data_IF_344597386214
#
_entry.id   IF_344597386214
#
_cell.length_a   1.000
_cell.length_b   1.000
_cell.length_c   1.000
_cell.angle_alpha   90.00
_cell.angle_beta   90.00
_cell.angle_gamma   90.00
#
_symmetry.space_group_name_H-M   'P 1'
#
loop_
_entity.id
_entity.type
_entity.pdbx_description
1 polymer ?
#
# COMPACT_ATOMS: atom_id res chain seq x y z
N UNK A 1 -33.47 74.79 52.34
CA UNK A 1 -32.84 74.63 53.06
C UNK A 1 -31.71 73.41 53.03
N UNK A 2 -30.70 73.41 52.98
CA UNK A 2 -29.73 72.49 52.62
C UNK A 2 -29.57 71.24 51.69
N UNK A 3 -28.68 71.78 50.84
CA UNK A 3 -26.95 71.67 50.26
C UNK A 3 -26.55 69.58 49.83
N UNK A 4 -26.24 69.88 48.80
CA UNK A 4 -25.45 69.10 47.97
C UNK A 4 -24.34 69.03 48.36
N UNK A 5 -23.35 68.46 49.04
CA UNK A 5 -22.49 68.12 49.16
C UNK A 5 -21.29 67.13 48.33
N UNK A 6 -20.30 67.50 47.83
CA UNK A 6 -19.42 66.82 46.77
C UNK A 6 -18.47 65.55 47.06
N UNK A 7 -17.77 64.90 46.14
CA UNK A 7 -16.60 65.17 46.10
C UNK A 7 -16.40 63.69 44.45
N UNK A 8 -15.41 64.40 43.52
CA UNK A 8 -14.47 64.28 43.11
C UNK A 8 -13.71 63.45 42.69
N UNK A 9 -13.71 63.05 41.77
CA UNK A 9 -12.26 63.80 40.55
C UNK A 9 -12.63 63.20 39.17
N UNK A 10 -12.80 64.26 37.90
CA UNK A 10 -11.90 64.69 37.14
C UNK A 10 -11.03 63.78 36.58
N UNK A 11 -10.99 63.31 35.12
CA UNK A 11 -9.80 64.32 34.24
C UNK A 11 -10.22 63.79 32.95
N UNK A 12 -10.32 64.33 32.00
CA UNK A 12 -10.55 64.03 30.79
C UNK A 12 -10.02 65.23 29.49
N UNK A 13 -9.03 65.03 29.19
CA UNK A 13 -8.28 65.41 27.70
C UNK A 13 -7.03 64.66 27.53
N UNK A 14 -6.90 64.37 26.30
CA UNK A 14 -6.44 64.64 24.83
C UNK A 14 -6.82 63.81 23.63
N UNK A 15 -7.31 64.20 22.58
CA UNK A 15 -7.61 64.38 21.17
C UNK A 15 -6.90 65.07 20.66
N UNK A 16 -6.23 65.03 19.61
CA UNK A 16 -5.49 65.78 18.72
C UNK A 16 -4.20 66.75 19.02
N UNK A 17 -3.52 66.48 18.45
CA UNK A 17 -2.71 66.94 17.04
C UNK A 17 -1.49 66.11 16.58
N UNK A 18 -0.59 65.86 15.96
CA UNK A 18 0.00 66.52 14.67
C UNK A 18 0.29 65.89 13.48
N UNK A 19 -0.22 65.67 12.12
CA UNK A 19 0.59 65.32 11.12
C UNK A 19 1.73 65.88 11.25
N UNK A 20 3.14 64.90 10.87
CA UNK A 20 4.18 65.02 9.68
C UNK A 20 5.28 64.24 9.48
N UNK A 21 5.28 63.48 8.55
CA UNK A 21 6.62 63.16 7.97
C UNK A 21 7.26 61.81 8.27
N UNK A 22 6.99 60.45 7.62
CA UNK A 22 8.67 60.30 6.57
C UNK A 22 9.26 59.58 7.86
N UNK A 23 9.33 58.44 8.57
CA UNK A 23 11.21 58.04 7.95
C UNK A 23 10.67 56.47 8.04
N UNK A 24 10.87 55.74 6.98
CA UNK A 24 10.96 54.37 6.24
C UNK A 24 12.04 53.63 7.13
N UNK A 25 11.88 52.78 8.41
CA UNK A 25 13.08 51.54 8.76
C UNK A 25 12.03 50.17 7.89
N UNK A 26 12.44 49.81 6.43
CA UNK A 26 12.94 49.29 5.54
C UNK A 26 13.60 47.67 7.20
N UNK A 27 13.01 47.08 7.76
CA UNK A 27 13.74 46.18 8.15
C UNK A 27 12.93 45.10 8.92
N UNK A 28 11.87 44.50 8.58
CA UNK A 28 11.41 43.40 8.30
C UNK A 28 12.10 42.30 7.35
N UNK A 29 13.37 41.87 6.88
CA UNK A 29 13.57 40.70 6.62
C UNK A 29 12.72 39.27 6.28
N UNK A 30 11.81 39.55 5.34
CA UNK A 30 11.11 38.67 5.15
C UNK A 30 12.56 37.59 4.18
N UNK A 31 13.08 37.05 4.64
CA UNK A 31 14.00 35.65 4.39
C UNK A 31 12.89 34.95 3.30
N UNK A 32 12.84 35.59 1.56
CA UNK A 32 12.75 34.70 1.05
C UNK A 32 12.73 33.24 1.26
N UNK A 33 12.54 32.61 0.85
CA UNK A 33 13.04 31.06 1.12
C UNK A 33 13.55 30.76 0.02
N UNK A 34 15.11 30.73 -0.01
CA UNK A 34 16.13 30.48 -1.51
C UNK A 34 15.36 30.01 -1.89
N UNK A 35 14.73 30.06 -3.44
CA UNK A 35 14.58 28.49 -4.16
C UNK A 35 15.63 28.24 -5.06
N UNK A 36 15.80 27.11 -5.05
CA UNK A 36 17.05 26.16 -6.19
C UNK A 36 16.15 25.54 -7.42
N UNK A 37 17.05 25.69 -8.43
CA UNK A 37 16.84 25.05 -9.76
C UNK A 37 16.76 23.49 -9.22
N UNK A 38 15.80 22.54 -9.68
CA UNK A 38 14.97 21.42 -9.39
C UNK A 38 15.43 20.82 -11.00
N UNK A 39 15.62 19.81 -11.38
CA UNK A 39 15.44 19.64 -12.57
C UNK A 39 15.25 17.92 -12.43
N UNK A 40 14.21 17.69 -13.14
CA UNK A 40 13.49 16.07 -13.71
C UNK A 40 13.92 15.45 -15.04
N UNK A 41 14.40 14.04 -15.25
CA UNK A 41 14.61 13.54 -16.31
C UNK A 41 13.31 12.90 -16.08
N UNK A 42 12.46 12.55 -17.12
CA UNK A 42 11.40 11.25 -17.08
C UNK A 42 11.94 10.30 -17.97
N UNK A 43 11.74 8.87 -17.21
CA UNK A 43 12.45 7.79 -18.21
C UNK A 43 11.36 6.93 -18.60
N UNK A 44 10.57 6.77 -19.85
CA UNK A 44 9.24 6.48 -20.24
C UNK A 44 9.62 4.83 -19.95
N UNK A 45 8.44 3.87 -20.01
CA UNK A 45 7.72 2.61 -20.08
C UNK A 45 8.93 2.02 -20.70
N UNK A 46 9.44 1.00 -20.86
CA UNK A 46 10.52 -0.02 -22.05
C UNK A 46 9.20 -0.25 -22.72
N UNK A 47 9.20 -0.01 -24.13
CA UNK A 47 8.77 -0.44 -25.66
C UNK A 47 8.08 0.87 -26.14
N UNK A 48 8.29 1.91 -25.28
CA UNK A 48 8.01 3.66 -25.64
C UNK A 48 9.24 4.49 -26.14
N UNK A 49 9.26 4.62 -27.26
CA UNK A 49 10.45 5.71 -27.76
C UNK A 49 10.45 6.47 -27.33
N UNK A 50 12.02 7.39 -26.98
CA UNK A 50 12.37 8.39 -26.23
C UNK A 50 11.84 9.95 -26.68
N UNK A 51 11.14 9.62 -28.06
CA UNK A 51 10.66 10.63 -28.79
C UNK A 51 9.44 11.37 -28.84
N UNK A 52 8.47 10.22 -27.82
CA UNK A 52 6.97 10.23 -27.56
C UNK A 52 6.69 11.42 -26.82
N UNK A 53 5.88 11.95 -27.54
CA UNK A 53 4.78 13.17 -27.20
C UNK A 53 4.35 13.08 -25.77
N UNK A 54 4.21 13.84 -24.58
CA UNK A 54 3.72 13.60 -23.78
C UNK A 54 2.80 15.11 -23.26
N UNK A 55 1.96 14.88 -22.29
CA UNK A 55 1.59 16.15 -21.16
C UNK A 55 1.57 15.64 -20.04
N UNK A 56 2.23 16.23 -18.55
CA UNK A 56 2.49 15.89 -17.42
C UNK A 56 2.05 16.78 -16.45
N UNK A 57 1.60 15.95 -15.19
CA UNK A 57 1.78 17.19 -13.89
C UNK A 57 2.34 16.40 -13.42
N UNK A 58 3.68 17.33 -12.47
CA UNK A 58 4.20 17.15 -11.82
C UNK A 58 3.58 18.09 -10.63
N UNK A 59 3.40 17.12 -9.46
CA UNK A 59 3.15 17.49 -8.25
C UNK A 59 4.38 17.19 -6.81
N UNK A 60 5.09 18.13 -6.25
CA UNK A 60 5.80 18.06 -5.61
C UNK A 60 5.68 18.00 -3.90
N UNK A 61 5.74 17.74 -3.25
CA UNK A 61 5.03 17.54 -1.65
C UNK A 61 6.18 17.95 -0.69
N UNK A 62 6.52 18.97 -0.16
CA UNK A 62 7.52 18.65 0.78
C UNK A 62 6.85 18.44 2.52
N UNK A 63 7.47 17.44 2.45
CA UNK A 63 6.69 16.53 3.84
C UNK A 63 6.58 17.13 4.79
N UNK A 64 7.54 17.93 5.62
CA UNK A 64 7.80 18.24 6.79
C UNK A 64 6.51 19.49 7.00
N UNK A 65 6.06 19.89 5.73
CA UNK A 65 5.35 21.60 5.64
C UNK A 65 4.31 21.30 5.39
N UNK A 66 4.43 20.50 4.35
CA UNK A 66 3.18 19.83 3.83
C UNK A 66 3.04 20.63 2.22
N UNK A 67 4.06 21.82 1.97
CA UNK A 67 4.17 22.79 0.89
C UNK A 67 3.90 21.87 -0.55
N UNK A 68 3.45 22.25 -1.46
CA UNK A 68 2.84 21.64 -2.63
C UNK A 68 3.37 22.25 -3.70
N UNK A 69 3.98 21.78 -4.66
CA UNK A 69 4.34 22.41 -5.99
C UNK A 69 4.35 21.93 -6.97
N UNK A 70 2.72 22.28 -7.78
CA UNK A 70 1.99 21.78 -8.82
C UNK A 70 2.22 22.54 -10.25
N UNK A 71 2.79 22.16 -10.96
CA UNK A 71 2.89 22.77 -12.38
C UNK A 71 2.23 21.28 -13.25
N UNK A 72 1.59 22.10 -14.60
CA UNK A 72 0.67 21.06 -15.28
C UNK A 72 0.72 21.30 -16.98
N UNK A 73 0.35 20.59 -17.67
CA UNK A 73 0.19 20.56 -18.95
C UNK A 73 2.07 21.05 -19.63
N UNK A 74 3.09 20.27 -18.37
CA UNK A 74 4.63 19.83 -18.89
C UNK A 74 4.57 19.40 -19.61
N UNK A 75 5.06 19.12 -21.21
CA UNK A 75 5.14 18.19 -22.59
C UNK A 75 6.84 17.98 -22.35
N UNK A 76 7.77 18.33 -22.24
CA UNK A 76 9.17 18.05 -22.04
C UNK A 76 9.05 16.77 -21.14
N UNK A 77 10.05 16.07 -21.59
CA UNK A 77 11.07 14.83 -20.86
C UNK A 77 11.62 15.71 -19.42
N UNK A 78 12.48 16.31 -19.99
CA UNK A 78 13.57 17.27 -19.22
C UNK A 78 12.99 18.85 -18.05
N UNK A 79 12.41 18.44 -17.28
CA UNK A 79 11.39 19.52 -16.39
C UNK A 79 11.91 20.61 -15.00
N UNK A 80 12.55 21.46 -15.17
CA UNK A 80 13.68 22.61 -14.74
C UNK A 80 12.20 23.25 -13.77
N UNK A 81 12.22 23.31 -12.56
CA UNK A 81 11.61 23.96 -11.55
C UNK A 81 12.14 24.60 -10.69
N UNK A 82 11.67 25.57 -10.04
CA UNK A 82 12.40 26.53 -8.86
C UNK A 82 11.33 25.93 -7.35
N UNK A 83 12.16 25.24 -6.50
CA UNK A 83 11.47 24.97 -5.36
C UNK A 83 12.34 25.04 -3.65
N UNK A 84 12.04 25.21 -3.31
CA UNK A 84 13.00 25.50 -1.38
C UNK A 84 13.85 23.97 -1.57
N UNK A 85 14.86 23.97 -0.55
CA UNK A 85 15.30 22.76 -0.70
C UNK A 85 14.40 21.78 0.66
N UNK A 86 14.51 20.74 0.60
CA UNK A 86 13.51 20.45 1.51
C UNK A 86 13.57 18.42 1.24
N UNK A 87 12.46 18.13 2.13
CA UNK A 87 12.39 16.44 1.77
C UNK A 87 10.99 16.42 1.41
N UNK A 88 10.88 15.98 0.09
CA UNK A 88 9.94 15.71 -1.00
C UNK A 88 9.24 14.31 -1.29
N UNK A 89 8.42 14.00 -1.37
CA UNK A 89 7.13 12.97 -2.25
C UNK A 89 7.17 13.79 -3.56
N UNK A 90 7.29 12.91 -5.21
CA UNK A 90 7.49 13.42 -6.15
C UNK A 90 6.35 12.54 -6.56
N UNK A 91 5.03 13.26 -7.04
CA UNK A 91 4.28 12.50 -7.65
C UNK A 91 4.39 12.79 -9.61
N UNK A 92 3.93 12.23 -10.79
CA UNK A 92 3.99 12.77 -12.25
C UNK A 92 2.83 11.36 -12.25
N UNK A 93 1.63 12.10 -12.88
CA UNK A 93 1.08 11.86 -13.81
C UNK A 93 0.39 12.40 -15.15
N UNK A 94 0.37 11.74 -15.97
CA UNK A 94 0.15 12.47 -17.39
C UNK A 94 -0.19 11.64 -18.51
N UNK A 95 0.05 11.41 -19.59
CA UNK A 95 -0.24 10.81 -20.56
C UNK A 95 1.17 10.61 -22.24
N UNK A 96 1.44 9.86 -22.35
CA UNK A 96 2.01 9.94 -23.63
C UNK A 96 1.55 9.56 -25.07
N UNK A 97 2.02 9.87 -25.96
CA UNK A 97 1.06 9.48 -27.39
C UNK A 97 1.73 8.47 -27.96
N UNK A 98 1.93 7.67 -28.34
CA UNK A 98 2.32 6.71 -29.38
C UNK A 98 1.54 5.90 -30.08
N UNK A 99 1.95 6.02 -31.48
CA UNK A 99 1.45 5.90 -32.86
C UNK A 99 -0.24 6.71 -32.86
N UNK A 100 -1.05 6.15 -32.70
CA UNK A 100 -2.52 7.03 -32.50
C UNK A 100 -3.09 6.77 -31.41
N UNK A 101 -2.00 6.33 -30.26
CA UNK A 101 -3.01 5.86 -28.89
C UNK A 101 -2.52 6.48 -27.66
N UNK A 102 -3.23 7.00 -26.86
CA UNK A 102 -2.92 7.89 -25.92
C UNK A 102 -3.18 7.12 -24.48
N UNK A 103 -1.39 6.76 -24.16
CA UNK A 103 -1.17 5.85 -22.83
C UNK A 103 -0.99 6.90 -21.31
N UNK A 104 -1.91 6.55 -20.57
CA UNK A 104 -1.78 7.16 -19.47
C UNK A 104 -0.65 6.27 -18.30
N UNK A 105 0.13 7.35 -17.98
CA UNK A 105 1.67 6.95 -17.43
C UNK A 105 1.62 7.82 -16.06
N UNK A 106 2.31 7.08 -14.95
CA UNK A 106 2.43 7.75 -13.88
C UNK A 106 3.92 7.78 -13.68
N UNK A 107 4.80 8.82 -12.43
CA UNK A 107 5.73 8.50 -11.32
C UNK A 107 6.03 8.41 -10.36
N UNK A 108 6.49 7.60 -9.41
CA UNK A 108 6.80 8.09 -7.91
C UNK A 108 8.23 7.95 -7.33
N UNK A 109 8.40 9.27 -6.59
CA UNK A 109 8.99 9.15 -5.53
C UNK A 109 8.53 9.46 -4.46
N UNK A 110 8.70 8.55 -3.08
CA UNK A 110 8.31 8.83 -2.09
C UNK A 110 8.87 9.68 -1.00
N UNK A 111 10.02 9.54 -1.08
CA UNK A 111 10.94 10.39 -0.21
C UNK A 111 12.96 10.37 -0.75
N UNK A 112 12.65 11.73 -1.00
CA UNK A 112 14.36 12.36 -1.70
C UNK A 112 14.35 13.64 -0.94
N UNK A 113 15.52 13.72 -0.29
CA UNK A 113 15.88 14.97 0.10
C UNK A 113 16.78 15.67 -1.55
N UNK A 114 16.22 17.01 -1.44
CA UNK A 114 16.20 18.26 -2.66
C UNK A 114 17.13 19.01 -1.85
N UNK A 115 18.14 19.26 -2.81
CA UNK A 115 19.31 20.32 -1.75
C UNK A 115 19.68 20.78 -3.29
N UNK A 116 20.97 22.28 -3.33
CA UNK A 116 21.81 22.67 -3.97
C UNK A 116 22.71 21.81 -4.79
N UNK A 117 22.99 20.29 -4.05
CA UNK A 117 24.28 19.18 -4.64
C UNK A 117 23.13 17.94 -5.05
N UNK A 118 21.62 18.24 -4.72
CA UNK A 118 21.01 17.11 -5.06
C UNK A 118 19.80 17.76 -5.57
N UNK A 119 20.22 18.11 -6.98
CA UNK A 119 18.51 18.91 -7.40
C UNK A 119 18.90 18.68 -9.27
N UNK A 120 19.66 17.28 -9.17
CA UNK A 120 18.74 16.15 -10.71
C UNK A 120 18.20 15.26 -10.86
N UNK A 121 17.22 14.79 -10.86
CA UNK A 121 16.90 13.28 -10.46
C UNK A 121 16.20 13.10 -11.93
N UNK A 122 16.08 11.41 -11.72
CA UNK A 122 15.79 10.96 -12.63
C UNK A 122 14.82 10.46 -12.38
N UNK A 123 13.60 9.86 -12.79
CA UNK A 123 12.23 9.47 -12.87
C UNK A 123 11.68 8.61 -13.64
N UNK A 124 11.98 6.96 -13.30
CA UNK A 124 10.59 6.30 -13.68
C UNK A 124 9.45 6.29 -13.77
N UNK A 125 8.46 6.39 -15.38
CA UNK A 125 7.55 6.68 -15.41
C UNK A 125 6.87 4.90 -15.75
N UNK A 126 5.93 4.77 -15.27
CA UNK A 126 4.88 3.61 -15.56
C UNK A 126 3.67 3.72 -15.98
N UNK A 127 3.11 2.66 -16.80
CA UNK A 127 2.00 2.79 -17.33
C UNK A 127 0.68 2.52 -16.34
N UNK A 128 -0.21 3.56 -16.80
CA UNK A 128 -1.48 3.69 -15.64
C UNK A 128 -2.13 2.28 -16.48
N UNK A 129 -1.80 0.68 -15.85
CA UNK A 129 -2.54 -0.36 -16.61
C UNK A 129 -4.38 -0.18 -15.91
N UNK A 130 -5.20 -0.36 -16.68
CA UNK A 130 -6.11 -1.03 -16.31
C UNK A 130 -6.53 -2.10 -17.40
N UNK A 131 -6.35 -2.92 -16.96
CA UNK A 131 -6.54 -4.71 -17.49
C UNK A 131 -7.77 -4.53 -17.68
N UNK A 132 -8.27 -4.19 -19.06
CA UNK A 132 -9.87 -4.43 -19.68
C UNK A 132 -10.20 -5.59 -19.31
N UNK A 133 -9.82 -6.93 -18.85
CA UNK A 133 -10.45 -7.85 -19.31
C UNK A 133 -10.74 -8.43 -17.61
N UNK A 134 -9.51 -8.08 -16.87
CA UNK A 134 -9.86 -7.96 -14.89
C UNK A 134 -9.08 -9.42 -14.83
N UNK A 135 -8.66 -9.39 -13.55
CA UNK A 135 -7.91 -10.60 -13.07
C UNK A 135 -8.71 -11.08 -11.66
N UNK A 136 -8.06 -12.04 -10.76
CA UNK A 136 -7.81 -11.70 -9.27
C UNK A 136 -7.77 -10.44 -8.35
N UNK A 137 -8.30 -9.98 -7.64
CA UNK A 137 -8.10 -8.70 -6.87
C UNK A 137 -8.34 -9.18 -5.28
N UNK A 138 -7.29 -8.82 -4.64
CA UNK A 138 -7.09 -8.36 -3.04
C UNK A 138 -8.76 -7.60 -2.85
N UNK A 139 -9.78 -7.98 -2.07
CA UNK A 139 -11.19 -7.69 -2.29
C UNK A 139 -11.42 -7.35 -0.19
N UNK A 140 -10.00 -8.18 0.35
CA UNK A 140 -10.64 -7.97 2.05
C UNK A 140 -9.10 -8.25 2.55
N UNK A 141 -8.20 -7.88 3.25
CA UNK A 141 -7.27 -8.26 4.33
C UNK A 141 -7.55 -8.02 5.44
N UNK A 142 -7.83 -9.40 6.55
CA UNK A 142 -8.46 -9.08 8.04
C UNK A 142 -7.12 -9.39 8.90
N UNK A 143 -5.84 -8.63 8.83
CA UNK A 143 -4.80 -9.05 9.82
C UNK A 143 -4.80 -8.43 11.19
N UNK A 144 -5.39 -7.60 11.46
CA UNK A 144 -5.97 -6.81 12.94
C UNK A 144 -6.14 -7.88 13.74
N UNK A 145 -6.65 -8.99 13.92
CA UNK A 145 -7.15 -9.73 14.78
C UNK A 145 -8.37 -8.81 15.23
N UNK A 146 -8.87 -9.95 16.54
CA UNK A 146 -9.35 -9.39 17.84
C UNK A 146 -9.22 -9.14 19.09
N UNK A 147 -9.75 -8.95 19.85
CA UNK A 147 -9.15 -8.95 21.77
C UNK A 147 -10.12 -9.84 22.48
N UNK A 148 -9.67 -10.78 23.06
CA UNK A 148 -10.34 -11.08 24.01
C UNK A 148 -11.35 -10.12 25.27
N UNK A 149 -12.26 -10.44 25.66
CA UNK A 149 -12.96 -9.30 26.82
C UNK A 149 -12.11 -9.26 27.83
N UNK A 150 -10.88 -9.37 27.92
CA UNK A 150 -9.95 -9.63 28.86
C UNK A 150 -8.93 -8.67 28.25
N UNK A 151 -9.07 -7.69 27.49
CA UNK A 151 -8.13 -7.00 26.41
C UNK A 151 -6.86 -7.48 25.90
N UNK A 152 -6.64 -8.73 26.25
CA UNK A 152 -5.44 -9.40 25.55
C UNK A 152 -5.63 -10.31 23.98
N UNK A 153 -5.03 -9.58 23.36
CA UNK A 153 -4.76 -9.77 21.71
C UNK A 153 -5.19 -11.36 21.52
N UNK A 154 -5.74 -11.43 20.60
CA UNK A 154 -6.19 -12.97 19.64
C UNK A 154 -5.57 -12.85 18.52
N UNK A 155 -4.83 -13.30 18.03
CA UNK A 155 -3.76 -13.21 16.76
C UNK A 155 -3.70 -14.76 15.70
N UNK A 156 -5.52 -14.87 15.91
CA UNK A 156 -5.65 -15.92 14.85
C UNK A 156 -7.31 -15.49 14.40
N UNK A 157 -7.56 -16.34 13.16
CA UNK A 157 -9.35 -16.34 12.59
C UNK A 157 -8.55 -14.83 11.65
N UNK A 158 -7.39 -14.67 11.21
CA UNK A 158 -6.84 -13.80 10.20
C UNK A 158 -7.30 -13.89 8.41
N UNK A 159 -7.61 -13.26 8.03
CA UNK A 159 -7.94 -13.99 6.66
C UNK A 159 -7.35 -12.91 5.21
N UNK A 160 -7.20 -13.65 3.87
CA UNK A 160 -7.37 -12.89 2.82
C UNK A 160 -9.03 -13.08 2.02
N UNK A 161 -9.42 -11.99 1.61
CA UNK A 161 -10.57 -12.29 0.66
C UNK A 161 -10.20 -12.16 -0.79
N UNK A 162 -10.38 -12.97 -2.00
CA UNK A 162 -9.52 -12.86 -3.10
C UNK A 162 -11.19 -12.85 -4.03
N UNK A 163 -11.22 -11.59 -4.97
CA UNK A 163 -12.48 -11.43 -5.64
C UNK A 163 -11.70 -11.55 -7.21
N UNK A 164 -12.66 -12.21 -8.33
CA UNK A 164 -12.75 -12.14 -9.52
C UNK A 164 -13.25 -10.88 -10.24
N UNK A 165 -12.31 -10.11 -10.37
CA UNK A 165 -12.79 -9.06 -11.15
C UNK A 165 -13.17 -8.92 -12.11
N UNK A 166 -12.83 -9.76 -12.94
CA UNK A 166 -13.16 -9.86 -14.58
C UNK A 166 -14.06 -10.65 -15.10
N UNK A 167 -14.59 -10.83 -16.51
CA UNK A 167 -15.76 -10.90 -16.83
C UNK A 167 -16.26 -12.82 -17.37
N UNK A 168 -14.95 -13.18 -17.08
CA UNK A 168 -14.79 -15.07 -17.14
C UNK A 168 -14.36 -15.30 -15.88
N UNK A 169 -14.66 -16.82 -15.88
CA UNK A 169 -14.19 -17.23 -15.05
C UNK A 169 -13.01 -17.99 -14.58
N UNK A 170 -12.55 -17.83 -13.50
CA UNK A 170 -10.83 -17.47 -13.17
C UNK A 170 -10.76 -19.09 -12.25
N UNK A 171 -9.61 -19.74 -12.33
CA UNK A 171 -9.22 -20.96 -11.44
C UNK A 171 -8.27 -20.54 -10.38
N UNK A 172 -8.91 -20.95 -8.91
CA UNK A 172 -8.09 -20.59 -7.33
C UNK A 172 -6.70 -21.36 -7.86
N UNK A 173 -7.08 -22.80 -8.36
CA UNK A 173 -5.43 -23.69 -8.78
C UNK A 173 -3.86 -23.06 -8.72
N UNK A 174 -3.19 -23.43 -7.51
CA UNK A 174 -1.79 -22.59 -7.99
C UNK A 174 -2.15 -21.22 -7.88
N UNK A 175 -2.94 -20.12 -7.20
CA UNK A 175 -2.88 -18.97 -6.86
C UNK A 175 -1.69 -18.86 -5.44
N UNK A 176 -0.71 -17.89 -6.05
CA UNK A 176 0.01 -17.47 -4.70
C UNK A 176 -0.38 -16.26 -4.44
N UNK A 177 -0.24 -16.63 -2.97
CA UNK A 177 -0.06 -15.60 -2.22
C UNK A 177 1.06 -14.97 -1.20
N UNK A 178 1.25 -14.09 -1.75
CA UNK A 178 2.65 -13.86 -0.91
C UNK A 178 2.76 -12.13 0.19
N UNK A 179 3.99 -12.63 0.99
CA UNK A 179 4.13 -11.66 1.95
C UNK A 179 5.56 -10.57 1.88
N UNK A 180 5.53 -9.41 1.97
CA UNK A 180 6.72 -8.83 1.60
C UNK A 180 7.85 -9.49 2.71
N UNK A 181 9.38 -9.77 1.62
CA UNK A 181 10.00 -9.69 2.67
C UNK A 181 10.48 -8.09 3.81
N UNK A 182 10.88 -7.18 2.69
CA UNK A 182 11.11 -6.10 3.18
C UNK A 182 9.61 -4.91 4.31
N UNK A 183 9.68 -4.67 5.47
CA UNK A 183 9.11 -4.01 6.09
C UNK A 183 8.53 -2.36 5.48
N UNK A 184 7.64 -1.71 5.69
CA UNK A 184 7.39 -0.56 4.88
C UNK A 184 7.69 0.36 5.74
N UNK A 185 7.94 0.12 7.60
CA UNK A 185 8.72 1.29 8.48
C UNK A 185 10.10 1.43 8.43
N UNK A 186 10.51 0.56 7.79
CA UNK A 186 12.22 0.38 7.80
C UNK A 186 12.68 0.64 6.65
N UNK A 187 13.09 1.63 5.86
CA UNK A 187 14.21 1.81 4.85
C UNK A 187 15.39 1.13 5.29
N UNK A 188 15.66 -0.07 4.36
CA UNK A 188 16.58 -0.48 4.21
C UNK A 188 17.45 -0.05 2.56
N UNK A 189 18.92 0.62 2.94
CA UNK A 189 19.25 0.88 1.02
C UNK A 189 19.93 -0.85 1.15
N UNK A 190 19.70 -1.60 0.11
CA UNK A 190 19.18 -2.99 0.01
C UNK A 190 20.61 -3.37 -1.42
N UNK A 191 21.10 -4.12 -1.56
CA UNK A 191 22.36 -4.26 -2.77
C UNK A 191 22.37 -5.88 -3.03
N UNK A 192 21.62 -5.99 -4.36
CA UNK A 192 20.69 -5.44 -5.81
C UNK A 192 19.62 -4.88 -5.09
N UNK A 193 19.34 -3.83 -5.40
CA UNK A 193 17.57 -3.46 -5.21
C UNK A 193 17.17 -4.09 -6.61
N UNK A 194 16.37 -5.00 -6.31
CA UNK A 194 15.47 -5.02 -7.67
C UNK A 194 13.99 -5.05 -7.93
N UNK A 195 13.10 -4.42 -7.15
CA UNK A 195 11.55 -3.88 -6.73
C UNK A 195 10.70 -3.51 -8.24
N UNK A 196 11.73 -2.69 -9.13
CA UNK A 196 11.61 -2.32 -10.59
C UNK A 196 10.99 -3.78 -11.41
N UNK A 197 11.75 -4.42 -11.06
CA UNK A 197 11.42 -6.03 -12.07
C UNK A 197 11.13 -7.52 -10.77
N UNK A 198 11.07 -6.76 -9.65
CA UNK A 198 10.61 -8.40 -8.76
C UNK A 198 9.98 -7.85 -7.81
N UNK A 199 9.76 -8.45 -7.31
CA UNK A 199 9.15 -8.39 -5.39
C UNK A 199 9.30 -9.15 -4.27
N UNK A 200 10.44 -9.25 -3.96
CA UNK A 200 11.07 -9.97 -2.76
C UNK A 200 10.23 -10.52 -1.15
N UNK A 201 10.09 -11.61 -0.79
CA UNK A 201 8.94 -12.48 -0.46
C UNK A 201 9.87 -12.80 0.47
N UNK A 202 8.63 -12.95 2.15
CA UNK A 202 9.44 -13.32 3.28
C UNK A 202 8.24 -14.77 3.40
N UNK A 203 7.55 -14.68 2.91
CA UNK A 203 6.38 -16.42 2.86
C UNK A 203 5.70 -16.04 1.54
N UNK A 204 5.35 -17.39 1.12
CA UNK A 204 4.52 -17.85 0.11
C UNK A 204 3.70 -18.73 0.38
N UNK A 205 2.25 -19.05 0.23
CA UNK A 205 1.26 -19.35 0.38
C UNK A 205 0.85 -19.70 -1.21
N UNK A 206 0.83 -21.27 -1.48
CA UNK A 206 0.13 -21.88 -2.66
C UNK A 206 -1.40 -22.94 -2.42
N UNK A 207 -2.18 -22.19 -3.31
CA UNK A 207 -3.63 -22.89 -3.03
C UNK A 207 -3.83 -24.22 -3.77
N UNK A 208 -4.41 -24.96 -3.28
CA UNK A 208 -4.07 -26.45 -3.97
C UNK A 208 -4.49 -26.45 -5.02
N UNK A 209 -4.74 -27.79 -6.11
CA UNK A 209 -5.31 -27.72 -7.33
C UNK A 209 -4.65 -28.41 -8.45
N UNK A 210 -5.20 -28.68 -9.24
CA UNK A 210 -4.78 -29.13 -10.51
C UNK A 210 -5.02 -28.12 -11.79
N UNK A 211 -5.71 -27.20 -11.78
CA UNK A 211 -5.79 -26.27 -12.83
C UNK A 211 -7.24 -25.99 -12.84
N UNK A 212 -8.09 -26.90 -12.77
CA UNK A 212 -9.58 -26.64 -12.84
C UNK A 212 -10.54 -26.88 -11.64
N UNK A 213 -9.71 -26.70 -10.75
CA UNK A 213 -10.81 -27.88 -9.87
C UNK A 213 -11.56 -26.62 -8.57
N UNK A 214 -11.22 -25.60 -9.22
CA UNK A 214 -11.55 -24.23 -8.23
C UNK A 214 -11.97 -23.14 -8.96
N UNK A 215 -13.07 -23.48 -9.50
CA UNK A 215 -13.56 -22.19 -10.62
C UNK A 215 -14.57 -21.01 -9.88
N UNK A 216 -14.01 -20.10 -10.17
CA UNK A 216 -14.28 -18.73 -9.64
C UNK A 216 -15.23 -18.21 -10.45
N UNK A 217 -16.48 -17.88 -10.36
CA UNK A 217 -17.28 -17.28 -11.43
C UNK A 217 -16.90 -15.72 -11.19
N UNK A 218 -17.30 -14.85 -12.16
CA UNK A 218 -17.19 -13.34 -12.24
C UNK A 218 -18.15 -12.88 -10.83
N UNK A 219 -17.53 -11.65 -10.43
CA UNK A 219 -18.00 -11.27 -9.38
C UNK A 219 -17.99 -12.19 -8.13
N UNK A 220 -17.74 -13.38 -7.91
CA UNK A 220 -17.17 -14.13 -6.84
C UNK A 220 -16.19 -13.98 -6.21
N UNK A 221 -15.88 -14.72 -4.91
CA UNK A 221 -14.55 -14.71 -4.29
C UNK A 221 -14.45 -15.80 -3.56
N UNK A 222 -13.14 -16.09 -3.37
CA UNK A 222 -12.47 -17.01 -1.83
C UNK A 222 -12.20 -16.45 -1.16
N UNK A 223 -11.82 -17.35 0.12
CA UNK A 223 -11.43 -16.57 1.63
C UNK A 223 -10.49 -17.87 1.76
N UNK A 224 -9.08 -16.85 2.09
CA UNK A 224 -7.95 -18.02 2.83
C UNK A 224 -7.43 -17.80 4.28
N UNK A 225 -7.55 -18.49 4.88
CA UNK A 225 -7.57 -17.99 6.20
C UNK A 225 -6.97 -18.75 6.92
N UNK A 226 -5.93 -18.22 8.38
CA UNK A 226 -4.94 -18.93 9.02
C UNK A 226 -5.56 -20.76 9.56
N UNK A 227 -6.85 -20.32 9.71
CA UNK A 227 -7.37 -21.86 10.41
C UNK A 227 -8.94 -21.55 10.25
N UNK A 228 -9.55 -22.46 9.73
CA UNK A 228 -11.00 -22.33 9.53
C UNK A 228 -11.72 -22.98 10.28
N UNK A 229 -11.43 -22.28 11.83
CA UNK A 229 -12.27 -23.08 12.43
C UNK A 229 -13.91 -21.69 13.16
N UNK A 230 -14.71 -22.59 14.32
CA UNK A 230 -15.03 -21.61 15.05
C UNK A 230 -14.37 -20.78 15.93
N UNK A 231 -13.83 -19.41 15.65
CA UNK A 231 -12.90 -19.02 16.89
C UNK A 231 -13.89 -18.39 18.09
N UNK A 232 -15.28 -17.84 18.03
CA UNK A 232 -16.00 -17.73 19.16
C UNK A 232 -15.91 -18.70 20.18
N UNK A 233 -15.65 -19.91 19.91
CA UNK A 233 -15.30 -20.77 20.99
C UNK A 233 -13.92 -20.48 21.82
N UNK A 234 -13.50 -20.33 21.06
CA UNK A 234 -12.09 -19.86 21.91
C UNK A 234 -12.08 -17.82 22.59
N UNK A 235 -12.36 -17.36 22.02
CA UNK A 235 -12.75 -15.87 21.62
C UNK A 235 -14.14 -15.21 21.27
N UNK A 236 -15.09 -15.07 22.52
CA UNK A 236 -16.40 -14.88 21.98
C UNK A 236 -16.51 -13.87 21.30
N UNK A 237 -15.11 -12.41 21.03
CA UNK A 237 -15.98 -11.61 19.98
C UNK A 237 -14.94 -11.79 19.00
N UNK A 238 -14.17 -12.97 18.59
CA UNK A 238 -13.84 -13.14 17.39
C UNK A 238 -14.69 -13.74 16.41
N UNK A 239 -14.55 -14.50 15.30
CA UNK A 239 -15.36 -15.06 13.98
C UNK A 239 -15.25 -16.32 13.69
N UNK A 240 -16.69 -16.34 13.34
CA UNK A 240 -16.73 -18.54 13.11
C UNK A 240 -16.07 -18.24 11.40
N UNK A 241 -15.03 -18.99 11.19
CA UNK A 241 -14.79 -19.22 10.01
C UNK A 241 -14.53 -20.66 9.34
N UNK A 242 -16.16 -21.36 10.16
CA UNK A 242 -16.06 -22.52 9.15
C UNK A 242 -16.89 -22.50 8.10
N UNK A 243 -17.22 -23.18 7.60
CA UNK A 243 -17.65 -23.47 5.60
C UNK A 243 -18.48 -23.23 6.11
N UNK A 244 -19.60 -23.74 6.71
CA UNK A 244 -20.77 -23.42 6.91
C UNK A 244 -21.21 -22.18 6.65
N UNK A 245 -20.40 -21.14 7.71
CA UNK A 245 -20.70 -19.56 7.98
C UNK A 245 -20.18 -18.73 6.76
N UNK A 246 -19.24 -19.04 6.23
CA UNK A 246 -17.97 -18.44 4.87
C UNK A 246 -18.35 -18.94 3.92
N UNK A 247 -18.99 -19.97 3.10
CA UNK A 247 -19.42 -20.62 2.06
C UNK A 247 -20.70 -19.80 2.06
N UNK A 248 -20.95 -18.96 0.72
CA UNK A 248 -22.27 -18.34 0.50
C UNK A 248 -22.26 -17.06 0.83
N UNK A 249 -21.32 -16.59 1.62
CA UNK A 249 -21.54 -15.24 2.37
C UNK A 249 -20.63 -14.39 1.46
N UNK A 250 -21.49 -13.48 1.25
CA UNK A 250 -20.55 -11.86 0.13
C UNK A 250 -20.30 -12.62 -0.90
N UNK A 251 -21.07 -13.68 -1.59
CA UNK A 251 -20.28 -14.42 -3.05
C UNK A 251 -18.73 -15.08 -3.01
N UNK A 252 -19.13 -15.47 -1.71
CA UNK A 252 -17.49 -16.70 -1.00
C UNK A 252 -18.04 -17.58 -1.95
N UNK A 253 -17.30 -18.43 -2.88
CA UNK A 253 -17.66 -19.97 -3.07
C UNK A 253 -16.85 -20.93 -2.53
N UNK A 254 -15.42 -20.41 -2.29
CA UNK A 254 -14.27 -21.45 -1.26
C UNK A 254 -13.84 -20.75 -0.58
N UNK A 255 -13.28 -21.60 0.56
CA UNK A 255 -12.73 -21.56 1.54
C UNK A 255 -11.47 -22.38 1.68
N UNK A 256 -10.20 -21.70 2.08
CA UNK A 256 -8.97 -22.61 1.84
C UNK A 256 -8.46 -22.27 3.41
N UNK A 257 -7.73 -23.17 4.22
CA UNK A 257 -6.67 -22.77 5.16
C UNK A 257 -5.41 -22.81 4.79
N UNK A 258 -4.51 -22.15 6.09
CA UNK A 258 -3.13 -22.58 5.73
C UNK A 258 -2.50 -22.92 7.48
N UNK A 259 -3.18 -23.99 8.31
CA UNK A 259 -2.64 -24.37 9.28
C UNK A 259 -1.54 -25.17 9.36
N UNK A 260 -0.74 -24.62 10.17
CA UNK A 260 0.58 -25.27 10.86
C UNK A 260 0.00 -26.93 11.08
N UNK A 261 0.03 -27.89 9.99
CA UNK A 261 -0.17 -29.37 10.68
C UNK A 261 1.33 -29.84 10.74
N UNK A 262 2.72 -29.49 10.69
CA UNK A 262 3.77 -30.07 10.91
C UNK A 262 3.85 -29.87 12.65
N UNK A 263 3.67 -28.65 12.94
CA UNK A 263 3.67 -28.87 14.57
C UNK A 263 2.69 -28.38 15.29
N UNK A 264 2.47 -29.71 16.13
CA UNK A 264 1.45 -29.81 16.68
C UNK A 264 1.04 -28.77 17.99
N UNK A 265 2.17 -28.63 18.70
CA UNK A 265 2.75 -27.49 19.97
C UNK A 265 2.25 -26.31 19.68
N UNK A 266 2.01 -25.60 18.36
CA UNK A 266 1.38 -24.53 18.03
C UNK A 266 -0.18 -24.60 18.27
N UNK A 267 -0.67 -25.52 18.67
CA UNK A 267 -2.21 -25.53 18.75
C UNK A 267 -3.00 -25.26 17.92
N UNK A 268 -3.03 -24.84 16.63
CA UNK A 268 -3.68 -25.28 15.57
C UNK A 268 -4.55 -26.55 14.79
N UNK A 269 -5.60 -26.27 14.79
CA UNK A 269 -6.65 -27.59 14.71
C UNK A 269 -6.85 -28.07 13.16
N UNK A 270 -6.53 -28.20 12.26
CA UNK A 270 -6.16 -28.56 10.83
C UNK A 270 -8.46 -28.94 10.69
N UNK A 271 -8.78 -28.09 9.80
CA UNK A 271 -10.16 -28.43 9.39
C UNK A 271 -10.01 -29.29 8.14
N UNK A 272 -10.64 -30.95 8.59
CA UNK A 272 -10.50 -31.80 7.36
C UNK A 272 -11.66 -31.84 6.05
N UNK A 273 -12.59 -30.59 6.50
CA UNK A 273 -13.57 -30.26 4.98
C UNK A 273 -12.90 -29.13 4.36
N UNK A 274 -11.58 -28.39 4.43
CA UNK A 274 -11.56 -27.22 3.94
C UNK A 274 -9.84 -27.61 3.52
N UNK A 275 -9.55 -27.54 2.28
CA UNK A 275 -8.83 -27.52 1.37
C UNK A 275 -7.57 -26.62 1.93
N UNK A 276 -5.97 -27.01 2.08
CA UNK A 276 -5.18 -26.67 2.63
C UNK A 276 -3.93 -26.03 1.61
N UNK A 277 -3.98 -24.63 1.28
CA UNK A 277 -3.02 -24.08 0.87
C UNK A 277 -1.65 -24.50 1.51
N UNK A 278 -0.69 -24.76 0.52
CA UNK A 278 0.69 -25.39 0.80
C UNK A 278 1.55 -24.08 1.54
N UNK A 279 2.45 -23.80 2.34
CA UNK A 279 3.63 -22.95 2.13
C UNK A 279 4.76 -23.20 1.76
N UNK A 280 4.86 -22.68 0.79
CA UNK A 280 6.13 -22.99 -0.36
C UNK A 280 7.53 -22.54 0.31
N UNK A 281 7.33 -21.49 1.10
CA UNK A 281 8.45 -20.68 1.66
C UNK A 281 7.53 -19.36 3.01
N UNK A 282 8.63 -19.76 4.24
CA UNK A 282 8.07 -18.71 4.98
C UNK A 282 10.14 -18.18 5.61
N UNK A 283 10.15 -17.12 6.22
CA UNK A 283 11.22 -16.85 6.81
C UNK A 283 11.31 -16.88 8.28
N UNK A 284 9.81 -17.20 8.46
CA UNK A 284 9.81 -17.79 10.21
C UNK A 284 10.26 -19.10 10.71
N UNK A 285 10.18 -19.21 11.69
CA UNK A 285 10.34 -20.70 11.94
C UNK A 285 9.17 -21.26 11.99
N UNK A 286 9.54 -22.94 12.21
CA UNK A 286 8.55 -24.11 12.46
C UNK A 286 7.50 -23.56 10.98
N UNK A 287 7.93 -23.39 9.72
CA UNK A 287 7.06 -23.40 8.71
C UNK A 287 5.60 -22.44 8.94
N UNK A 288 5.65 -21.18 9.52
CA UNK A 288 4.28 -20.28 9.83
C UNK A 288 4.22 -18.99 8.77
N UNK A 289 3.04 -18.59 8.95
CA UNK A 289 2.66 -17.53 7.95
C UNK A 289 2.07 -16.93 9.35
N UNK A 290 2.23 -15.43 9.52
CA UNK A 290 1.81 -14.67 9.96
C UNK A 290 1.63 -13.14 10.04
N UNK A 291 0.20 -12.41 9.68
CA UNK A 291 0.20 -11.16 9.17
C UNK A 291 0.48 -10.52 10.39
N UNK A 292 1.29 -9.07 9.99
CA UNK A 292 1.45 -8.34 10.80
C UNK A 292 0.28 -7.41 11.08
N UNK A 293 -0.11 -7.86 12.42
CA UNK A 293 -1.41 -6.93 13.20
C UNK A 293 -1.67 -5.45 12.98
N UNK A 294 -0.58 -4.81 12.80
CA UNK A 294 -0.29 -3.16 12.35
C UNK A 294 -0.32 -2.60 11.36
N UNK A 295 -0.61 -3.82 10.21
CA UNK A 295 -0.13 -3.31 8.86
C UNK A 295 1.10 -3.02 8.39
N UNK A 296 2.29 -4.11 8.47
CA UNK A 296 3.51 -3.75 8.10
C UNK A 296 4.45 -4.14 7.24
N UNK A 297 3.71 -4.31 5.89
CA UNK A 297 3.40 -5.67 4.89
C UNK A 297 2.80 -5.29 3.84
N UNK A 298 3.55 -5.72 2.90
CA UNK A 298 2.83 -5.59 1.43
C UNK A 298 2.65 -7.47 0.83
N UNK A 299 0.71 -7.32 0.56
CA UNK A 299 0.47 -8.34 0.31
C UNK A 299 0.38 -8.31 -1.38
N UNK A 300 0.83 -9.64 -2.04
CA UNK A 300 0.49 -9.62 -3.11
C UNK A 300 0.01 -11.23 -3.53
N UNK A 301 -1.24 -11.12 -4.57
CA UNK A 301 -1.24 -12.42 -5.64
C UNK A 301 -0.82 -12.62 -7.03
N UNK A 302 -0.09 -13.98 -7.41
CA UNK A 302 0.75 -13.88 -8.01
C UNK A 302 -0.03 -15.55 -8.81
N UNK A 303 0.57 -15.83 -9.97
CA UNK A 303 1.00 -17.19 -10.22
C UNK A 303 2.32 -17.45 -10.86
N UNK A 304 2.78 -18.59 -10.98
CA UNK A 304 3.68 -18.97 -11.48
C UNK A 304 4.08 -18.56 -12.58
N UNK A 305 5.26 -18.12 -13.57
CA UNK A 305 5.25 -17.97 -15.14
C UNK A 305 4.66 -19.35 -15.83
N UNK A 306 4.02 -18.97 -17.03
CA UNK A 306 4.33 -20.17 -17.85
C UNK A 306 5.11 -21.11 -17.90
N UNK A 307 4.16 -22.42 -17.89
CA UNK A 307 5.53 -23.25 -17.76
C UNK A 307 6.47 -23.68 -16.95
N UNK A 308 6.35 -22.53 -15.68
CA UNK A 308 7.35 -22.58 -14.95
C UNK A 308 6.74 -23.70 -13.90
N UNK A 309 7.60 -24.77 -13.50
CA UNK A 309 7.38 -25.65 -12.39
C UNK A 309 7.86 -24.83 -10.77
N UNK A 310 7.35 -25.76 -9.77
CA UNK A 310 7.20 -25.14 -8.48
C UNK A 310 8.74 -25.40 -7.82
N UNK A 311 9.27 -26.71 -8.75
CA UNK A 311 10.68 -26.66 -8.20
C UNK A 311 11.39 -26.00 -8.95
N UNK A 312 11.68 -25.74 -10.17
CA UNK A 312 12.50 -24.53 -10.97
C UNK A 312 12.06 -23.59 -10.68
N UNK A 313 10.68 -22.65 -9.70
CA UNK A 313 10.90 -21.62 -9.40
C UNK A 313 12.16 -21.25 -7.72
N UNK A 314 12.03 -22.41 -6.80
CA UNK A 314 12.56 -22.96 -6.11
C UNK A 314 14.26 -23.12 -6.11
N UNK A 315 14.59 -23.37 -7.30
CA UNK A 315 16.08 -23.20 -8.11
C UNK A 315 16.42 -22.00 -8.58
N UNK A 316 15.52 -21.02 -8.92
CA UNK A 316 15.93 -20.11 -10.21
C UNK A 316 15.68 -18.73 -9.30
N UNK A 317 14.56 -18.92 -8.72
CA UNK A 317 13.65 -17.29 -8.54
C UNK A 317 14.64 -16.98 -7.02
N UNK A 318 15.77 -17.57 -6.62
CA UNK A 318 16.15 -17.24 -5.20
C UNK A 318 16.50 -15.00 -5.32
N UNK A 319 16.96 -14.69 -4.27
CA UNK A 319 16.89 -13.48 -4.14
C UNK A 319 17.94 -13.54 -2.60
N UNK A 320 19.52 -13.32 -3.50
CA UNK A 320 20.08 -13.01 -2.03
C UNK A 320 20.66 -11.14 -2.13
N UNK A 321 20.85 -10.90 -0.75
CA UNK A 321 20.52 -9.38 -0.77
C UNK A 321 21.75 -8.69 0.57
N UNK A 322 22.09 -7.29 0.77
CA UNK A 322 22.64 -7.12 1.83
C UNK A 322 22.36 -6.11 2.01
N UNK A 323 22.10 -5.46 3.10
CA UNK A 323 22.39 -3.91 3.92
C UNK A 323 23.04 -3.63 4.82
N UNK A 324 23.34 -2.33 4.86
CA UNK A 324 23.85 -2.05 6.04
C UNK A 324 23.13 -1.51 7.55
N UNK A 325 23.29 -2.14 8.64
CA UNK A 325 22.05 -1.48 9.51
C UNK A 325 22.73 -0.21 9.90
N UNK A 326 22.05 0.68 11.05
CA UNK A 326 22.46 1.69 11.66
C UNK A 326 23.71 1.32 12.80
N UNK A 327 24.25 0.54 13.16
CA UNK A 327 25.05 0.00 13.79
C UNK A 327 26.31 -0.14 12.94
N UNK A 328 26.19 -0.10 11.82
CA UNK A 328 27.39 -0.08 10.83
C UNK A 328 27.82 -1.58 10.15
N UNK A 329 26.94 -2.45 10.26
CA UNK A 329 27.00 -4.31 10.30
C UNK A 329 26.24 -4.69 8.75
N UNK A 330 27.05 -5.16 8.12
CA UNK A 330 26.26 -5.59 6.73
C UNK A 330 25.83 -6.92 6.91
N UNK A 331 24.33 -7.49 6.48
CA UNK A 331 23.70 -8.54 6.86
C UNK A 331 23.58 -8.92 5.41
N UNK A 332 23.72 -9.63 5.51
CA UNK A 332 23.14 -10.85 4.06
C UNK A 332 22.67 -11.82 4.49
N UNK A 333 21.37 -12.11 3.19
CA UNK A 333 20.01 -12.80 3.62
C UNK A 333 20.12 -13.30 2.52
N UNK A 334 18.89 -14.81 1.95
CA UNK A 334 18.82 -15.43 0.69
C UNK A 334 16.95 -15.62 1.31
N UNK A 335 16.63 -14.86 0.71
CA UNK A 335 15.08 -14.93 -0.19
C UNK A 335 14.67 -16.11 -1.09
N UNK A 336 13.07 -15.71 -1.45
CA UNK A 336 12.62 -15.95 -3.20
C UNK A 336 11.83 -14.77 -3.51
N UNK A 337 12.16 -14.26 -4.71
CA UNK A 337 11.36 -13.33 -5.54
C UNK A 337 10.48 -13.77 -6.19
N UNK A 338 9.37 -12.80 -6.77
CA UNK A 338 8.26 -12.78 -7.55
C UNK A 338 8.13 -12.12 -8.29
N UNK A 339 8.60 -12.42 -10.22
CA UNK A 339 9.02 -10.91 -11.22
C UNK A 339 7.83 -10.38 -11.18
N UNK A 340 7.54 -9.04 -11.50
CA UNK A 340 6.47 -8.08 -11.21
C UNK A 340 5.38 -8.07 -11.93
N UNK A 341 6.32 -9.25 -13.42
CA UNK A 341 4.70 -9.58 -14.73
C UNK A 341 4.06 -10.66 -14.17
N UNK A 342 4.25 -11.46 -12.99
CA UNK A 342 3.99 -12.88 -12.31
C UNK A 342 2.70 -12.07 -11.63
N UNK A 343 2.63 -10.63 -11.45
CA UNK A 343 1.37 -10.39 -9.61
C UNK A 343 0.48 -9.54 -10.50
N UNK A 344 -1.04 -10.82 -10.41
CA UNK A 344 -2.22 -10.17 -10.51
C UNK A 344 -2.24 -9.01 -9.69
N UNK A 345 -1.81 -8.91 -8.65
CA UNK A 345 -2.54 -7.92 -7.97
C UNK A 345 -1.60 -7.26 -6.58
N UNK A 346 -1.67 -6.48 -5.86
CA UNK A 346 -0.84 -6.29 -5.07
C UNK A 346 -1.58 -5.29 -3.83
N UNK A 347 -1.30 -5.41 -2.25
CA UNK A 347 -1.47 -4.09 -1.81
C UNK A 347 -0.61 -3.97 -0.28
N UNK A 348 -0.22 -2.44 -0.65
CA UNK A 348 0.53 -2.10 0.24
C UNK A 348 0.09 -1.82 1.73
N UNK A 349 0.62 -2.18 3.07
CA UNK A 349 -0.71 -1.84 3.98
C UNK A 349 0.57 -1.40 4.89
N UNK A 350 0.82 0.04 5.40
CA UNK A 350 1.45 0.64 6.62
C UNK A 350 0.84 1.13 7.68
N UNK A 351 1.63 2.08 8.32
CA UNK A 351 0.88 2.59 9.47
C UNK A 351 0.86 4.23 9.19
N UNK A 352 0.35 5.03 9.42
CA UNK A 352 0.44 6.78 9.15
C UNK A 352 1.16 7.05 10.25
N UNK A 353 2.25 8.03 9.94
CA UNK A 353 3.88 8.44 10.25
C UNK A 353 5.05 7.53 10.88
N UNK A 354 4.80 5.86 10.31
CA UNK A 354 5.60 4.65 10.09
C UNK A 354 6.01 4.66 8.80
N UNK A 355 5.62 4.38 7.78
CA UNK A 355 5.43 4.65 6.48
C UNK A 355 6.91 5.60 5.87
N UNK A 356 8.18 4.90 5.43
CA UNK A 356 8.92 4.96 5.09
C UNK A 356 9.59 4.75 3.27
N UNK A 357 8.58 3.97 3.03
CA UNK A 357 9.18 3.05 1.68
C UNK A 357 8.16 2.61 0.98
N UNK A 358 7.92 2.44 0.15
CA UNK A 358 7.46 1.32 -0.22
C UNK A 358 8.16 -0.06 -1.09
N UNK A 359 7.60 -0.93 -0.67
CA UNK A 359 8.14 -2.25 -1.06
C UNK A 359 8.11 -3.38 -2.51
N UNK A 360 7.43 -2.95 -3.28
CA UNK A 360 6.77 -2.99 -4.36
C UNK A 360 6.94 -2.28 -5.25
N UNK A 361 7.16 -2.63 -6.50
CA UNK A 361 7.61 -1.56 -7.62
C UNK A 361 5.90 -0.32 -7.90
N UNK A 362 6.02 0.20 -7.99
CA UNK A 362 5.28 1.51 -7.98
C UNK A 362 4.04 0.94 -9.18
N UNK A 363 4.91 0.53 -10.16
CA UNK A 363 4.34 0.05 -11.33
C UNK A 363 3.02 -0.99 -11.14
N UNK A 364 2.76 -1.80 -9.87
CA UNK A 364 2.26 -2.45 -8.95
C UNK A 364 1.35 -1.81 -8.05
N UNK A 365 1.72 -1.26 -7.34
CA UNK A 365 0.84 -0.36 -6.25
C UNK A 365 1.72 0.72 -5.87
N UNK A 366 1.28 1.85 -6.19
CA UNK A 366 2.08 3.45 -5.78
C UNK A 366 1.49 3.35 -4.51
N UNK A 367 0.43 3.05 -3.92
CA UNK A 367 -0.13 4.01 -2.89
C UNK A 367 0.11 2.71 -1.50
N UNK A 368 -0.79 3.25 -0.31
CA UNK A 368 -0.16 2.47 0.57
C UNK A 368 -2.13 2.54 1.42
N UNK A 369 -2.09 1.67 2.38
CA UNK A 369 -3.51 1.72 3.40
C UNK A 369 -3.68 1.78 4.73
N UNK A 370 -4.21 1.26 5.22
CA UNK A 370 -4.17 1.13 7.08
C UNK A 370 -4.94 0.79 7.52
N UNK A 371 -4.41 0.16 8.55
CA UNK A 371 -6.07 0.12 10.04
C UNK A 371 -5.45 0.22 11.21
N UNK A 372 -3.90 0.58 11.55
CA UNK A 372 -3.64 1.02 12.41
C UNK A 372 -2.97 1.98 12.22
N UNK A 373 -4.02 3.03 13.35
CA UNK A 373 -2.75 5.05 13.30
C UNK A 373 -1.55 5.05 13.67
N UNK A 374 -1.88 4.25 15.06
CA UNK A 374 0.14 4.11 14.91
C UNK A 374 0.55 2.73 16.10
N UNK A 375 1.07 2.40 16.44
CA UNK A 375 1.89 1.17 17.23
C UNK A 375 1.05 0.37 18.26
N UNK A 376 0.54 1.19 19.13
CA UNK A 376 -0.08 1.52 20.30
C UNK A 376 -1.58 1.04 20.19
N UNK A 377 -2.26 1.40 18.59
CA UNK A 377 -4.05 1.93 18.17
C UNK A 377 -4.24 0.97 18.88
N UNK A 378 -5.40 0.42 19.81
CA UNK A 378 -6.47 -0.50 19.87
C UNK A 378 -7.45 -0.42 19.02
N UNK A 379 -7.67 0.48 18.85
CA UNK A 379 -9.17 0.47 17.90
C UNK A 379 -8.60 -0.32 16.36
N UNK A 380 -7.41 -0.43 16.37
CA UNK A 380 -7.52 -1.20 15.01
C UNK A 380 -8.24 -2.75 14.79
N UNK A 381 -8.16 -3.10 16.09
CA UNK A 381 -8.39 -4.60 15.79
C UNK A 381 -10.31 -4.90 15.42
N UNK A 382 -10.91 -5.88 15.00
CA UNK A 382 -11.99 -5.96 14.16
C UNK A 382 -11.79 -4.80 12.92
N UNK A 383 -10.99 -4.96 12.40
CA UNK A 383 -10.89 -3.86 11.13
C UNK A 383 -10.08 -4.75 10.33
N UNK A 384 -10.66 -4.59 8.83
CA UNK A 384 -9.56 -4.91 7.51
C UNK A 384 -9.72 -3.75 7.16
N UNK A 385 -8.59 -3.75 5.35
CA UNK A 385 -8.60 -2.87 4.17
C UNK A 385 -9.34 -3.63 3.38
N UNK A 386 -10.27 -3.01 3.05
CA UNK A 386 -11.69 -3.57 1.97
C UNK A 386 -11.68 -2.53 0.60
N UNK A 387 -11.65 -3.04 -0.13
CA UNK A 387 -11.40 -2.87 -1.65
C UNK A 387 -12.51 -2.24 -1.98
N UNK A 388 -12.71 -1.07 -2.86
CA UNK A 388 -13.88 0.11 -2.78
C UNK A 388 -14.37 -0.58 -4.33
N UNK A 389 -15.72 -0.85 -4.06
CA UNK A 389 -16.82 -0.62 -5.06
C UNK A 389 -16.52 0.44 -6.54
N UNK A 390 -16.46 0.31 -7.36
CA UNK A 390 -16.43 1.45 -8.78
C UNK A 390 -17.64 1.07 -9.50
N UNK A 391 -18.02 -0.02 -9.84
CA UNK A 391 -19.13 0.24 -10.91
C UNK A 391 -19.77 -1.29 -11.02
N UNK A 392 -20.89 -1.33 -11.82
CA UNK A 392 -21.36 -2.56 -11.92
C UNK A 392 -20.99 -2.38 -13.42
N UNK A 393 -20.59 -4.23 -13.74
CA UNK A 393 -20.80 -4.59 -15.64
C UNK A 393 -21.90 -4.54 -16.24
N UNK A 394 -22.05 -4.46 -17.53
CA UNK A 394 -23.43 -4.94 -18.19
C UNK A 394 -24.03 -6.28 -17.85
N UNK A 395 -23.53 -6.60 -17.08
CA UNK A 395 -24.30 -8.46 -16.84
C UNK A 395 -24.84 -8.04 -15.04
N UNK A 396 -24.48 -7.11 -14.76
CA UNK A 396 -24.82 -6.34 -13.41
C UNK A 396 -23.55 -7.16 -12.24
N UNK A 397 -23.05 -7.45 -12.59
CA UNK A 397 -21.44 -7.83 -11.58
C UNK A 397 -20.75 -7.05 -11.32
N UNK A 398 -20.36 -6.65 -9.23
CA UNK A 398 -19.57 -5.71 -9.27
C UNK A 398 -18.32 -5.54 -9.59
N UNK A 399 -17.87 -4.39 -10.40
CA UNK A 399 -16.24 -4.42 -10.54
C UNK A 399 -15.79 -3.42 -9.49
N UNK A 400 -14.69 -3.96 -8.57
CA UNK A 400 -14.09 -3.62 -7.79
C UNK A 400 -13.23 -2.61 -8.08
N UNK A 401 -12.63 -1.36 -7.65
CA UNK A 401 -11.64 -0.62 -8.07
C UNK A 401 -10.37 -1.24 -7.79
N UNK A 402 -9.54 -0.46 -8.79
CA UNK A 402 -8.19 -0.90 -8.58
C UNK A 402 -7.52 -0.17 -9.93
N UNK A 403 -6.66 0.70 -9.18
CA UNK A 403 -6.18 1.99 -9.91
C UNK A 403 -4.41 1.75 -9.33
N UNK A 404 -4.16 0.32 -9.38
CA UNK A 404 -2.74 0.36 -8.61
C UNK A 404 -2.36 1.23 -7.99
N UNK A 405 -3.63 1.29 -6.89
CA UNK A 405 -2.83 2.82 -5.66
C UNK A 405 -3.87 2.15 -4.52
N UNK A 406 -3.33 1.49 -3.59
CA UNK A 406 -4.05 1.12 -2.59
C UNK A 406 -4.28 2.34 -1.81
N UNK A 407 -4.05 3.42 -1.38
CA UNK A 407 -4.99 4.67 -1.30
C UNK A 407 -5.93 5.27 -1.74
N UNK A 408 -6.04 4.90 -2.82
CA UNK A 408 -7.39 5.03 -3.61
C UNK A 408 -8.42 3.92 -3.56
N UNK A 409 -7.93 2.56 -3.75
CA UNK A 409 -8.70 1.71 -4.26
C UNK A 409 -9.25 1.07 -2.83
N UNK A 410 -8.11 1.33 -1.28
CA UNK A 410 -9.10 0.56 -0.16
C UNK A 410 -10.00 1.48 0.89
N UNK A 411 -10.84 0.98 1.60
CA UNK A 411 -11.21 1.62 2.10
C UNK A 411 -10.62 1.12 3.32
N UNK A 412 -9.74 2.18 4.30
CA UNK A 412 -9.23 1.42 5.52
C UNK A 412 -10.25 1.49 6.76
N UNK A 413 -9.69 0.41 7.54
CA UNK A 413 -10.29 0.10 8.92
C UNK A 413 -11.84 -0.45 8.27
N UNK A 414 -11.97 -0.40 7.48
CA UNK A 414 -13.41 -1.34 7.08
C UNK A 414 -14.32 -2.34 8.06
N UNK A 415 -15.24 -2.47 8.25
CA UNK A 415 -15.78 -3.44 8.83
C UNK A 415 -15.67 -4.98 7.54
N UNK A 416 -15.92 -5.84 8.73
CA UNK A 416 -15.21 -7.32 7.92
C UNK A 416 -16.85 -7.89 7.18
N UNK A 417 -16.64 -8.37 6.27
CA UNK A 417 -17.66 -9.13 5.13
C UNK A 417 -18.03 -10.33 6.46
N UNK A 418 -17.90 -10.71 7.27
CA UNK A 418 -17.99 -11.84 8.26
C UNK A 418 -18.97 -10.98 9.40
N UNK A 419 -18.85 -9.47 9.87
CA UNK A 419 -20.11 -9.10 10.63
C UNK A 419 -21.89 -9.31 10.20
#
# INVERSE_FOLDING_TARGET
MKKFKYGKEIFALFLSMLFLLYNCSNDDSYTETEQNNFTTHLLYPEGIKDDAKGNFTLLLKEKNSGTEYKFENETEKSLTKKIVSGNYQINIEGYVVVENDTLNVYGLIENIQINTTNNNLTIPLYLKNINKDGDFVIQEVFFTGTIYPTGKKYDSGKYFKIYNNSNRTLYADGLLICLSEFNPWTKRDVTPNIFSSSFPVSAILMLPGKGKDYPVEPGKSIVVCDNAINHKTTNPNAYNLTPAAVIGKAGTQYLFEFPNTDNPKLGEVDNPEVPNAKVIFTTMKLNTVYLHNRGAETYAIARLGENISLNEYLNQYKYDYSYLNEAGNIFKRSVYKIPNEWIADAANVSTPGKHNWLVISPSIDRGWTYCSLNDKDITRFDTCIKRKFKEKNANGIDILQDTNNSTEDFIPRAKLFLE
#
